data_IF_032434827474
#
_entry.id   IF_032434827474
#
_cell.length_a   1.000
_cell.length_b   1.000
_cell.length_c   1.000
_cell.angle_alpha   90.00
_cell.angle_beta   90.00
_cell.angle_gamma   90.00
#
_symmetry.space_group_name_H-M   'P 1'
#
loop_
_entity.id
_entity.type
_entity.pdbx_description
1 polymer ?
#
# COMPACT_ATOMS: atom_id res chain seq x y z
N UNK A 1 -30.92 -6.50 -28.19
CA UNK A 1 -30.07 -6.13 -27.17
C UNK A 1 -29.41 -7.00 -26.23
N UNK A 2 -27.96 -7.00 -26.31
CA UNK A 2 -27.14 -7.80 -25.82
C UNK A 2 -26.86 -6.91 -24.53
N UNK A 3 -26.96 -7.69 -23.81
CA UNK A 3 -26.11 -6.56 -22.44
C UNK A 3 -24.75 -7.06 -22.59
N UNK A 4 -23.91 -5.85 -22.87
CA UNK A 4 -22.72 -5.93 -22.69
C UNK A 4 -21.91 -6.16 -21.32
N UNK A 5 -22.43 -7.06 -20.57
CA UNK A 5 -21.82 -7.66 -19.22
C UNK A 5 -20.16 -7.59 -19.44
N UNK A 6 -19.84 -6.55 -18.90
CA UNK A 6 -18.15 -6.11 -18.83
C UNK A 6 -17.76 -7.09 -18.67
N UNK A 7 -16.76 -8.06 -19.18
CA UNK A 7 -16.52 -8.79 -19.10
C UNK A 7 -14.61 -8.11 -18.82
N UNK A 8 -14.30 -7.96 -17.48
CA UNK A 8 -13.00 -7.23 -16.87
C UNK A 8 -12.12 -8.11 -17.21
N UNK A 9 -11.68 -8.11 -18.83
CA UNK A 9 -10.86 -8.62 -18.84
C UNK A 9 -9.12 -8.04 -18.06
N UNK A 10 -8.52 -8.91 -17.05
CA UNK A 10 -7.65 -8.57 -16.77
C UNK A 10 -6.79 -8.84 -16.89
N UNK A 11 -5.43 -8.01 -17.16
CA UNK A 11 -4.28 -7.53 -18.46
C UNK A 11 -3.06 -7.62 -16.87
N UNK A 12 -2.28 -8.12 -17.31
CA UNK A 12 -0.96 -8.10 -16.91
C UNK A 12 -0.40 -6.61 -16.74
N UNK A 13 -0.54 -5.73 -17.52
CA UNK A 13 -0.56 -4.06 -17.41
C UNK A 13 -1.26 -3.63 -16.51
N UNK A 14 -2.71 -3.94 -16.15
CA UNK A 14 -3.62 -3.87 -15.47
C UNK A 14 -2.81 -4.16 -13.82
N UNK A 15 -2.78 -5.64 -13.49
CA UNK A 15 -2.28 -6.17 -12.43
C UNK A 15 -1.07 -5.51 -12.34
N UNK A 16 0.31 -5.17 -12.72
CA UNK A 16 1.46 -4.65 -12.72
C UNK A 16 0.96 -3.00 -12.18
N UNK A 17 0.34 -2.08 -13.08
CA UNK A 17 -0.19 -0.85 -12.79
C UNK A 17 -0.98 -0.89 -11.65
N UNK A 18 -1.74 -1.42 -10.80
CA UNK A 18 -2.56 -1.11 -9.63
C UNK A 18 -1.45 -1.90 -8.55
N UNK A 19 -0.44 -2.77 -8.84
CA UNK A 19 0.58 -3.18 -7.64
C UNK A 19 1.37 -2.35 -7.38
N UNK A 20 2.33 -1.61 -8.29
CA UNK A 20 3.02 -0.26 -8.78
C UNK A 20 2.53 0.53 -7.98
N UNK A 21 0.81 0.80 -7.94
CA UNK A 21 0.73 2.28 -7.43
C UNK A 21 0.52 2.03 -5.69
N UNK A 22 0.63 0.86 -5.32
CA UNK A 22 0.53 0.37 -3.81
C UNK A 22 2.20 0.32 -3.26
N UNK A 23 2.55 0.23 -4.16
CA UNK A 23 4.27 -0.23 -3.99
C UNK A 23 4.63 1.22 -3.91
N UNK A 24 4.32 1.95 -4.32
CA UNK A 24 4.44 3.68 -4.47
C UNK A 24 4.15 4.05 -3.58
N UNK A 25 3.06 3.80 -2.90
CA UNK A 25 1.97 4.56 -1.81
C UNK A 25 3.29 4.06 -0.61
N UNK A 26 3.60 2.71 -0.67
CA UNK A 26 4.25 2.34 0.80
C UNK A 26 5.43 3.12 0.77
N UNK A 27 6.02 3.64 -0.25
CA UNK A 27 7.06 4.24 -0.50
C UNK A 27 6.91 5.82 0.16
N UNK A 28 6.30 6.35 -0.25
CA UNK A 28 5.48 7.74 0.15
C UNK A 28 5.72 7.96 1.67
N UNK A 29 4.80 6.77 1.90
CA UNK A 29 4.36 6.59 3.58
C UNK A 29 5.43 6.32 4.23
N UNK A 30 6.50 5.65 4.12
CA UNK A 30 7.92 5.19 4.96
C UNK A 30 8.49 6.67 4.85
N UNK A 31 9.20 7.10 3.63
CA UNK A 31 9.48 8.62 3.80
C UNK A 31 8.69 9.93 4.26
N UNK A 32 7.49 10.11 4.37
CA UNK A 32 6.70 10.67 5.03
C UNK A 32 7.07 10.43 6.38
N UNK A 33 6.90 9.08 7.15
CA UNK A 33 7.01 8.90 8.86
C UNK A 33 8.65 9.28 8.98
N UNK A 34 9.63 9.09 8.02
CA UNK A 34 10.81 9.43 7.89
C UNK A 34 11.11 11.24 8.16
N UNK A 35 10.53 11.96 7.19
CA UNK A 35 10.36 13.23 7.84
C UNK A 35 9.61 13.68 8.86
N UNK A 36 8.75 13.34 9.70
CA UNK A 36 7.99 13.68 10.07
C UNK A 36 8.91 13.61 11.09
N UNK A 37 9.40 12.57 11.62
CA UNK A 37 10.51 11.98 12.74
C UNK A 37 11.46 12.64 12.84
N UNK A 38 12.17 13.20 11.78
CA UNK A 38 13.29 14.23 12.02
C UNK A 38 12.80 15.72 11.90
N UNK A 39 11.39 15.85 11.74
CA UNK A 39 10.83 17.71 11.31
C UNK A 39 10.15 17.72 12.88
N UNK A 40 9.47 16.69 13.28
CA UNK A 40 8.92 16.74 14.84
C UNK A 40 9.86 17.64 15.92
N UNK A 41 10.81 17.63 16.37
CA UNK A 41 11.75 18.04 17.58
C UNK A 41 12.56 19.24 17.00
N UNK A 42 12.19 19.98 15.49
CA UNK A 42 13.33 20.72 15.54
C UNK A 42 12.58 22.16 16.22
N UNK A 43 11.16 22.45 16.19
CA UNK A 43 10.75 23.93 16.96
C UNK A 43 11.15 23.56 18.43
N UNK A 44 11.76 25.15 19.05
CA UNK A 44 11.83 25.34 20.34
C UNK A 44 10.86 25.00 21.12
N UNK A 45 10.55 24.40 22.03
CA UNK A 45 9.67 24.90 23.40
C UNK A 45 9.69 25.93 24.39
N UNK A 46 9.35 26.92 24.89
CA UNK A 46 9.38 27.09 26.01
C UNK A 46 10.19 26.63 26.95
N UNK A 47 10.66 26.93 27.94
CA UNK A 47 11.24 26.11 29.16
C UNK A 47 10.57 26.03 30.72
N UNK A 48 9.39 26.52 30.92
CA UNK A 48 8.10 26.30 31.59
C UNK A 48 8.17 24.81 31.99
N UNK A 49 8.16 24.41 32.95
CA UNK A 49 7.76 22.85 33.25
C UNK A 49 6.35 22.13 32.55
N UNK A 50 4.98 23.25 33.14
CA UNK A 50 3.96 22.83 32.18
C UNK A 50 4.62 22.18 30.44
N UNK A 51 4.98 23.18 30.05
CA UNK A 51 5.39 23.55 28.40
C UNK A 51 6.67 21.87 27.97
N UNK A 52 7.46 21.63 28.76
CA UNK A 52 8.36 20.57 29.07
C UNK A 52 7.31 19.14 28.93
N UNK A 53 6.32 18.96 30.04
CA UNK A 53 5.59 17.98 30.23
C UNK A 53 4.26 17.64 29.21
N UNK A 54 3.83 19.04 28.48
CA UNK A 54 3.33 19.22 26.96
C UNK A 54 3.73 18.80 25.94
N UNK A 55 5.06 19.07 25.66
CA UNK A 55 6.45 18.31 24.86
C UNK A 55 6.26 16.83 24.90
N UNK A 56 6.64 16.54 25.76
CA UNK A 56 7.58 15.32 26.10
C UNK A 56 5.73 14.59 25.48
N UNK A 57 4.34 14.42 26.27
CA UNK A 57 3.23 13.70 25.49
C UNK A 57 3.34 13.80 24.16
N UNK A 58 3.65 15.09 23.75
CA UNK A 58 3.58 15.41 22.38
C UNK A 58 4.32 14.44 21.29
N UNK A 59 5.84 14.80 21.80
CA UNK A 59 6.25 13.73 21.64
C UNK A 59 6.46 12.16 21.65
N UNK A 60 5.61 11.57 22.54
CA UNK A 60 4.67 10.13 22.50
C UNK A 60 4.19 10.20 21.88
N UNK A 61 2.47 10.62 21.71
CA UNK A 61 2.18 10.61 20.59
C UNK A 61 2.52 10.60 18.82
N UNK A 62 4.00 11.13 18.75
CA UNK A 62 4.39 11.89 17.36
C UNK A 62 4.97 10.32 17.35
N UNK A 63 6.25 10.21 17.71
CA UNK A 63 7.12 9.36 17.89
C UNK A 63 7.36 8.16 18.81
N UNK A 64 6.51 8.19 19.69
CA UNK A 64 6.40 6.87 20.72
C UNK A 64 6.64 5.86 20.16
N UNK A 65 6.54 4.49 20.96
CA UNK A 65 6.66 3.26 20.51
C UNK A 65 5.56 2.31 20.21
N UNK A 66 4.79 3.08 20.67
CA UNK A 66 2.75 2.48 20.58
C UNK A 66 1.58 3.44 19.75
N UNK A 67 1.04 3.04 19.26
CA UNK A 67 -0.05 3.87 18.71
C UNK A 67 0.75 5.90 18.15
N UNK A 68 1.74 5.77 17.72
CA UNK A 68 2.33 6.87 17.59
C UNK A 68 1.96 7.15 15.84
N UNK A 69 2.23 8.52 15.42
CA UNK A 69 2.00 8.53 14.42
C UNK A 69 2.91 8.07 13.06
N UNK A 70 4.19 8.13 13.89
CA UNK A 70 5.39 7.20 12.94
C UNK A 70 4.78 5.64 12.42
N UNK A 71 4.61 5.14 14.22
CA UNK A 71 4.12 3.41 14.33
C UNK A 71 2.95 3.53 13.02
N UNK A 72 1.75 4.24 13.12
CA UNK A 72 0.73 3.91 12.16
C UNK A 72 1.10 4.44 10.46
N UNK A 73 1.69 5.47 10.40
CA UNK A 73 2.31 5.38 8.62
C UNK A 73 3.26 4.28 8.32
N UNK A 74 3.57 3.93 9.17
CA UNK A 74 4.42 2.49 8.84
C UNK A 74 3.84 1.70 8.89
N UNK A 75 2.73 1.13 9.39
CA UNK A 75 1.75 -0.04 9.57
C UNK A 75 0.84 0.47 8.13
N UNK A 76 0.91 1.58 7.68
CA UNK A 76 -0.25 1.30 6.49
C UNK A 76 0.57 1.22 5.33
N UNK A 77 2.31 1.65 5.25
CA UNK A 77 3.04 1.08 4.18
C UNK A 77 3.05 -0.38 4.21
N UNK A 78 3.35 -1.27 5.24
CA UNK A 78 3.31 -2.61 5.73
C UNK A 78 1.94 -3.05 4.82
N UNK A 79 0.82 -2.77 5.10
CA UNK A 79 -0.41 -3.18 4.49
C UNK A 79 -0.45 -2.55 2.88
N UNK A 80 0.04 -1.52 2.49
CA UNK A 80 -0.13 -1.34 1.06
C UNK A 80 1.16 -2.40 0.50
N UNK A 81 1.89 -2.92 0.62
CA UNK A 81 3.13 -3.72 0.17
C UNK A 81 2.20 -4.84 0.04
N UNK A 82 1.52 -5.57 1.67
CA UNK A 82 0.82 -6.94 1.22
C UNK A 82 -0.47 -6.59 0.59
N UNK A 83 -1.02 -5.44 0.44
CA UNK A 83 -1.92 -5.59 -0.94
C UNK A 83 -1.38 -5.54 -2.51
N UNK A 84 -0.55 -4.68 -2.63
CA UNK A 84 0.47 -5.17 -4.16
C UNK A 84 1.05 -6.61 -3.65
N UNK A 85 1.55 -7.11 -3.28
CA UNK A 85 1.85 -8.98 -3.09
C UNK A 85 0.39 -9.54 -3.57
N UNK A 86 -0.76 -9.01 -2.86
CA UNK A 86 -2.08 -10.02 -2.83
C UNK A 86 -2.47 -9.69 -4.55
N UNK A 87 -2.63 -8.72 -4.84
CA UNK A 87 -2.98 -7.87 -5.93
C UNK A 87 -1.80 -9.19 -7.82
N UNK A 88 -0.62 -9.02 -7.17
CA UNK A 88 0.33 -9.80 -8.32
C UNK A 88 0.01 -11.22 -8.01
N UNK A 89 0.04 -11.60 -6.78
CA UNK A 89 -0.99 -13.39 -6.62
C UNK A 89 -1.85 -13.47 -7.66
N UNK A 90 -3.02 -12.66 -7.07
CA UNK A 90 -4.66 -12.89 -7.53
C UNK A 90 -4.61 -12.79 -8.85
N UNK A 91 -3.76 -12.11 -9.60
CA UNK A 91 -3.43 -10.87 -11.43
C UNK A 91 -2.92 -12.67 -12.00
N UNK A 92 -1.95 -13.38 -10.98
CA UNK A 92 -1.30 -14.26 -11.74
C UNK A 92 -2.28 -15.46 -11.89
N UNK A 93 -2.64 -15.89 -10.80
CA UNK A 93 -3.52 -16.72 -10.84
C UNK A 93 -4.97 -16.64 -12.22
N UNK A 94 -5.48 -15.52 -12.14
CA UNK A 94 -6.29 -15.24 -13.42
C UNK A 94 -6.24 -15.45 -14.99
N UNK A 95 -4.66 -14.95 -15.00
CA UNK A 95 -4.16 -14.79 -16.08
C UNK A 95 -3.62 -16.55 -16.26
N UNK A 96 -3.04 -17.16 -15.17
CA UNK A 96 -3.06 -18.80 -15.86
C UNK A 96 -4.34 -19.64 -16.09
N UNK A 97 -5.11 -19.25 -15.67
CA UNK A 97 -7.13 -19.27 -16.02
C UNK A 97 -7.06 -19.31 -17.36
N UNK A 98 -6.83 -18.47 -17.90
CA UNK A 98 -7.02 -17.78 -18.72
C UNK A 98 -6.40 -18.48 -20.06
N UNK A 99 -5.36 -18.53 -19.83
CA UNK A 99 -4.03 -19.19 -20.60
C UNK A 99 -4.44 -20.46 -20.65
N UNK A 100 -4.58 -21.61 -19.34
CA UNK A 100 -5.45 -22.61 -19.55
C UNK A 100 -6.70 -22.69 -20.40
N UNK A 101 -7.51 -22.01 -20.26
CA UNK A 101 -8.44 -22.51 -21.45
C UNK A 101 -8.80 -21.37 -22.48
N UNK A 102 -8.10 -20.78 -22.56
CA UNK A 102 -7.18 -21.00 -24.26
C UNK A 102 -6.73 -21.84 -24.63
N UNK A 103 -6.09 -22.36 -24.27
CA UNK A 103 -5.41 -23.53 -24.60
C UNK A 103 -6.71 -24.98 -24.90
N UNK A 104 -7.09 -24.95 -24.03
CA UNK A 104 -8.00 -26.01 -24.52
C UNK A 104 -9.33 -25.96 -25.16
N UNK A 105 -9.47 -24.52 -25.61
CA UNK A 105 -10.07 -24.16 -26.90
C UNK A 105 -9.59 -24.19 -28.01
N UNK A 106 -8.61 -24.23 -28.04
CA UNK A 106 -7.72 -24.24 -29.43
C UNK A 106 -7.34 -25.70 -29.84
N UNK A 107 -7.11 -26.35 -28.74
CA UNK A 107 -6.90 -28.00 -28.91
C UNK A 107 -8.45 -28.70 -29.25
N UNK A 108 -9.37 -27.89 -28.81
CA UNK A 108 -11.03 -28.37 -29.38
C UNK A 108 -11.36 -28.08 -30.72
N UNK A 109 -10.89 -26.75 -30.99
CA UNK A 109 -11.40 -26.30 -31.98
C UNK A 109 -10.50 -26.51 -33.56
N UNK A 110 -9.19 -27.71 -33.22
CA UNK A 110 -8.58 -28.09 -34.27
C UNK A 110 -8.92 -29.61 -35.06
N UNK A 111 -9.74 -30.06 -34.40
CA UNK A 111 -10.83 -31.22 -34.57
C UNK A 111 -11.91 -31.15 -35.42
#
# INVERSE_FOLDING_TARGET
>A
MTQADGELVVTQEAIDTIAGAYEQAALELRELAIKFAHDYGREPWGTLPSILQLQRMYEELALGATDSAVVRLNEFAEAAEELATWVRRGGALILDADHATATALSESGSR
#
